data_IF_661769636634
#
_entry.id   IF_661769636634
#
_cell.length_a   1.000
_cell.length_b   1.000
_cell.length_c   1.000
_cell.angle_alpha   90.00
_cell.angle_beta   90.00
_cell.angle_gamma   90.00
#
_symmetry.space_group_name_H-M   'P 1'
#
loop_
_entity.id
_entity.type
_entity.pdbx_description
1 polymer ?
#
# COMPACT_ATOMS: atom_id res chain seq x y z
N UNK A 1 6.51 -43.60 1.42
CA UNK A 1 6.71 -43.37 0.10
C UNK A 1 6.89 -41.92 -0.48
N UNK A 2 5.59 -42.15 -0.75
CA UNK A 2 5.21 -40.42 -1.74
C UNK A 2 5.87 -38.97 -1.59
N UNK A 3 6.06 -38.79 -0.26
CA UNK A 3 6.34 -37.79 0.52
C UNK A 3 7.95 -37.68 0.33
N UNK A 4 8.57 -39.29 0.77
CA UNK A 4 9.81 -38.96 0.66
C UNK A 4 10.76 -38.99 -0.91
N UNK A 5 9.47 -38.90 -1.87
CA UNK A 5 9.82 -38.99 -3.31
C UNK A 5 10.06 -37.47 -3.67
N UNK A 6 9.07 -36.80 -3.33
CA UNK A 6 8.75 -35.59 -3.33
C UNK A 6 10.07 -34.59 -2.77
N UNK A 7 10.27 -34.98 -1.48
CA UNK A 7 11.29 -34.68 -0.62
C UNK A 7 12.82 -34.64 -1.37
N UNK A 8 12.97 -35.86 -1.65
CA UNK A 8 14.56 -36.02 -2.60
C UNK A 8 14.73 -35.44 -3.48
N UNK A 9 13.53 -35.46 -4.36
CA UNK A 9 13.20 -34.27 -5.80
C UNK A 9 13.32 -32.68 -5.61
N UNK A 10 12.59 -32.50 -4.62
CA UNK A 10 13.29 -31.16 -3.97
C UNK A 10 14.11 -30.72 -3.35
N UNK A 11 14.82 -31.54 -2.74
CA UNK A 11 16.48 -31.13 -2.46
C UNK A 11 17.28 -31.52 -3.39
N UNK A 12 17.08 -32.56 -4.41
CA UNK A 12 17.96 -32.48 -6.03
C UNK A 12 18.04 -31.11 -6.25
N UNK A 13 16.71 -30.66 -7.21
CA UNK A 13 16.51 -28.81 -7.58
C UNK A 13 16.91 -27.97 -6.40
N UNK A 14 17.04 -28.13 -5.28
CA UNK A 14 17.10 -26.70 -4.15
C UNK A 14 18.47 -27.02 -4.28
N UNK A 15 19.26 -27.69 -4.63
CA UNK A 15 20.84 -27.76 -4.50
C UNK A 15 21.31 -27.57 -5.87
N UNK A 16 20.84 -27.73 -7.34
CA UNK A 16 21.08 -27.24 -8.36
C UNK A 16 20.96 -25.54 -8.38
N UNK A 17 19.76 -25.11 -7.22
CA UNK A 17 19.10 -23.82 -7.86
C UNK A 17 20.12 -22.88 -7.02
N UNK A 18 20.87 -23.16 -5.50
CA UNK A 18 21.35 -22.70 -4.89
C UNK A 18 23.08 -22.14 -5.35
N UNK A 19 23.60 -23.44 -5.83
CA UNK A 19 24.58 -23.42 -6.77
C UNK A 19 25.17 -22.43 -7.92
N UNK A 20 23.83 -22.39 -8.77
CA UNK A 20 23.97 -21.15 -9.76
C UNK A 20 23.56 -19.90 -9.41
N UNK A 21 24.49 -19.52 -9.39
CA UNK A 21 25.09 -18.12 -8.61
C UNK A 21 24.05 -16.92 -9.73
N UNK A 22 24.54 -17.09 -11.29
CA UNK A 22 23.76 -16.41 -11.93
C UNK A 22 22.07 -16.23 -11.74
N UNK A 23 21.50 -17.44 -11.32
CA UNK A 23 20.10 -17.60 -10.95
C UNK A 23 20.00 -16.60 -9.68
N UNK A 24 20.70 -17.00 -8.44
CA UNK A 24 20.62 -16.23 -7.25
C UNK A 24 20.55 -15.16 -7.41
N UNK A 25 21.39 -14.49 -8.27
CA UNK A 25 21.64 -12.67 -8.58
C UNK A 25 20.32 -12.36 -9.25
N UNK A 26 19.52 -13.29 -10.46
CA UNK A 26 18.43 -12.65 -11.13
C UNK A 26 17.12 -12.77 -9.97
N UNK A 27 17.52 -13.86 -8.89
CA UNK A 27 16.24 -13.45 -8.15
C UNK A 27 16.29 -12.76 -7.10
N UNK A 28 16.96 -12.70 -6.80
CA UNK A 28 17.07 -11.54 -5.25
C UNK A 28 18.00 -10.57 -5.53
N UNK A 29 18.82 -10.03 -6.17
CA UNK A 29 19.23 -9.04 -6.60
C UNK A 29 18.73 -8.26 -7.38
N UNK A 30 18.32 -8.62 -8.53
CA UNK A 30 17.66 -7.73 -9.43
C UNK A 30 16.33 -7.08 -8.86
N UNK A 31 15.16 -7.68 -7.90
CA UNK A 31 14.32 -7.51 -7.68
C UNK A 31 14.37 -6.35 -6.56
N UNK A 32 15.41 -6.64 -5.71
CA UNK A 32 15.69 -5.43 -4.64
C UNK A 32 16.22 -3.94 -5.46
N UNK A 33 17.23 -4.20 -6.46
CA UNK A 33 17.87 -2.83 -7.08
C UNK A 33 16.66 -2.41 -7.64
N UNK A 34 15.37 -2.59 -8.23
CA UNK A 34 14.48 -2.47 -9.03
C UNK A 34 13.20 -2.00 -8.08
N UNK A 35 12.82 -2.66 -6.81
CA UNK A 35 12.38 -2.12 -5.54
C UNK A 35 13.15 -0.77 -5.42
N UNK A 36 14.23 -0.44 -4.77
CA UNK A 36 15.10 0.79 -4.51
C UNK A 36 15.25 1.73 -5.64
N UNK A 37 15.62 1.40 -6.66
CA UNK A 37 15.50 2.16 -7.40
C UNK A 37 14.24 3.10 -7.90
N UNK A 38 13.26 2.23 -8.01
CA UNK A 38 11.97 2.83 -8.61
C UNK A 38 11.03 3.43 -6.90
N UNK A 39 11.00 3.10 -6.10
CA UNK A 39 10.85 3.49 -5.09
C UNK A 39 11.31 5.39 -5.11
N UNK A 40 12.67 5.14 -5.12
CA UNK A 40 13.53 6.75 -5.20
C UNK A 40 12.73 7.14 -6.43
N UNK A 41 12.86 6.82 -7.41
CA UNK A 41 12.83 7.54 -8.93
C UNK A 41 11.51 8.10 -9.07
N UNK A 42 10.37 7.22 -8.82
CA UNK A 42 8.75 7.62 -8.84
C UNK A 42 8.62 8.07 -7.25
N UNK A 43 9.24 8.38 -6.56
CA UNK A 43 8.77 9.08 -5.04
C UNK A 43 8.64 10.55 -5.59
N UNK A 44 9.22 11.48 -6.59
CA UNK A 44 8.45 12.82 -7.12
C UNK A 44 7.02 12.91 -7.60
N UNK A 45 6.97 11.30 -8.32
CA UNK A 45 5.59 11.04 -9.21
C UNK A 45 4.25 10.91 -8.38
N UNK A 46 4.49 10.24 -7.16
CA UNK A 46 3.50 9.81 -5.92
C UNK A 46 3.40 10.84 -5.04
N UNK A 47 4.72 11.62 -4.69
CA UNK A 47 4.40 12.79 -4.00
C UNK A 47 4.83 14.04 -4.80
N UNK A 48 3.78 14.18 -4.91
CA UNK A 48 3.29 15.44 -5.58
C UNK A 48 3.93 17.04 -4.87
N UNK A 49 5.14 17.31 -5.17
CA UNK A 49 6.01 18.30 -4.35
C UNK A 49 5.23 19.45 -4.39
N UNK A 50 4.19 19.69 -4.46
CA UNK A 50 3.02 20.46 -4.04
C UNK A 50 2.55 20.20 -2.53
N UNK A 51 2.72 21.78 -1.96
CA UNK A 51 2.41 21.47 -0.57
C UNK A 51 1.45 21.34 -0.64
N UNK A 52 0.68 20.62 0.66
CA UNK A 52 -0.99 20.01 0.37
C UNK A 52 -1.39 21.05 0.38
N UNK A 53 -2.19 21.22 -0.71
CA UNK A 53 -3.64 22.39 -1.04
C UNK A 53 -4.58 22.63 0.27
N UNK A 54 -4.90 23.42 0.87
CA UNK A 54 -5.74 23.57 1.68
C UNK A 54 -6.85 24.94 1.48
N UNK A 55 -8.12 24.00 0.97
CA UNK A 55 -8.69 25.26 0.38
C UNK A 55 -9.47 25.83 1.99
N UNK A 56 -9.98 27.18 1.69
CA UNK A 56 -10.19 27.94 3.31
C UNK A 56 -11.49 28.91 2.34
N UNK A 57 -12.54 28.41 3.00
CA UNK A 57 -13.53 29.33 3.13
C UNK A 57 -13.75 29.94 4.26
N UNK A 58 -14.02 31.69 4.94
CA UNK A 58 -13.81 31.74 6.00
C UNK A 58 -15.07 32.91 5.54
N UNK A 59 -16.29 32.93 6.36
CA UNK A 59 -17.40 33.86 6.47
C UNK A 59 -17.37 34.34 8.08
N UNK A 60 -16.47 33.85 8.36
CA UNK A 60 -16.31 34.95 9.91
C UNK A 60 -15.02 36.27 9.71
N UNK A 61 -15.57 37.10 10.80
CA UNK A 61 -14.47 38.52 10.51
C UNK A 61 -14.19 38.88 11.58
N UNK A 62 -14.63 37.73 12.60
CA UNK A 62 -13.71 37.86 13.95
C UNK A 62 -12.44 37.59 13.86
N UNK A 63 -12.03 38.05 15.22
CA UNK A 63 -10.12 37.76 15.17
C UNK A 63 -9.79 36.44 15.86
N UNK A 64 -10.03 35.63 16.18
CA UNK A 64 -10.36 34.31 16.12
C UNK A 64 -9.59 33.12 14.72
N UNK A 65 -10.63 33.53 14.06
CA UNK A 65 -10.32 32.99 12.51
C UNK A 65 -9.25 33.84 11.60
N UNK A 66 -9.01 34.82 11.59
CA UNK A 66 -7.99 36.06 11.37
C UNK A 66 -6.03 35.03 12.07
N UNK A 67 -6.39 34.77 13.39
CA UNK A 67 -5.62 34.53 14.11
C UNK A 67 -5.29 32.89 13.58
N UNK A 68 -6.45 32.22 13.52
CA UNK A 68 -5.94 30.54 13.08
C UNK A 68 -5.39 30.81 11.57
N UNK A 69 -6.11 31.28 10.76
CA UNK A 69 -5.17 31.89 9.29
C UNK A 69 -3.94 32.05 8.98
N UNK A 70 -3.33 32.85 10.12
CA UNK A 70 -2.04 33.08 10.04
C UNK A 70 -1.30 32.38 10.72
N UNK A 71 -1.64 31.40 11.72
CA UNK A 71 -0.70 30.62 12.00
C UNK A 71 -0.28 29.10 11.06
N UNK A 72 -2.13 28.86 10.45
CA UNK A 72 -1.54 27.80 9.49
C UNK A 72 -0.94 28.71 8.27
N UNK A 73 -1.11 30.10 8.16
CA UNK A 73 0.25 30.67 7.35
C UNK A 73 1.41 30.62 7.25
N UNK A 74 1.95 30.39 8.41
CA UNK A 74 3.36 30.93 9.03
C UNK A 74 4.22 28.97 8.75
N UNK A 75 3.29 28.18 8.81
CA UNK A 75 3.81 26.37 8.48
C UNK A 75 4.69 26.49 7.41
N UNK A 76 4.18 26.94 6.65
CA UNK A 76 5.29 26.97 5.20
C UNK A 76 5.46 25.53 4.70
N UNK A 77 4.46 24.53 5.02
CA UNK A 77 4.40 23.23 4.73
C UNK A 77 3.08 22.96 4.28
N UNK A 78 1.92 23.94 3.54
CA UNK A 78 0.78 23.84 3.32
C UNK A 78 0.47 25.34 1.75
N UNK A 79 -0.16 24.95 1.02
CA UNK A 79 -0.44 26.07 0.35
C UNK A 79 -2.06 26.52 0.28
N UNK A 80 -2.19 27.37 0.30
CA UNK A 80 -3.61 28.18 1.29
C UNK A 80 -4.65 28.58 0.15
N UNK A 81 -5.21 27.75 -0.51
CA UNK A 81 -6.51 28.17 -1.72
C UNK A 81 -7.70 29.30 -1.12
N UNK A 82 -7.92 30.19 -1.07
CA UNK A 82 -8.62 31.22 -0.54
C UNK A 82 -10.26 31.11 -1.39
N UNK A 83 -11.35 30.31 -0.89
CA UNK A 83 -12.79 30.58 -1.91
C UNK A 83 -13.52 31.62 -1.35
N UNK A 84 -14.57 32.01 -2.12
CA UNK A 84 -15.62 32.99 -1.88
C UNK A 84 -16.56 32.65 -1.93
N UNK A 85 -16.43 31.40 -2.07
CA UNK A 85 -18.13 30.39 -2.12
C UNK A 85 -17.68 29.16 -1.51
N UNK A 86 -18.73 28.95 -0.42
CA UNK A 86 -18.46 27.25 0.11
C UNK A 86 -18.60 26.04 -1.15
N UNK A 87 -19.36 26.24 -2.65
CA UNK A 87 -19.69 25.54 -3.05
C UNK A 87 -18.45 25.39 -3.67
N UNK A 88 -17.53 26.18 -4.55
CA UNK A 88 -16.66 26.54 -5.08
C UNK A 88 -15.21 25.12 -4.00
N UNK A 89 -15.24 25.49 -2.72
CA UNK A 89 -14.59 25.50 -1.70
C UNK A 89 -14.01 23.91 -2.05
N UNK A 90 -15.74 23.04 -1.56
CA UNK A 90 -15.96 22.27 -1.69
C UNK A 90 -15.88 21.07 -3.17
N UNK A 91 -16.17 22.00 -4.45
CA UNK A 91 -16.08 21.49 -5.59
C UNK A 91 -14.13 21.04 -5.85
N UNK A 92 -13.50 22.33 -5.01
CA UNK A 92 -12.02 22.03 -5.38
C UNK A 92 -11.09 20.59 -4.49
N UNK A 93 -11.83 20.37 -3.48
CA UNK A 93 -11.78 18.76 -3.02
C UNK A 93 -12.16 18.01 -3.49
N UNK A 94 -13.05 18.15 -4.25
CA UNK A 94 -14.02 16.88 -5.06
C UNK A 94 -13.32 16.79 -6.71
N UNK A 95 -12.90 18.02 -6.92
CA UNK A 95 -11.81 18.48 -8.11
C UNK A 95 -10.39 17.56 -8.04
N UNK A 96 -10.20 17.32 -6.75
CA UNK A 96 -8.79 16.97 -6.36
C UNK A 96 -7.92 18.26 -6.37
N UNK A 97 -7.81 19.35 -6.38
CA UNK A 97 -7.15 20.82 -6.57
C UNK A 97 -6.65 21.03 -5.56
N UNK A 98 -7.51 20.53 -3.87
CA UNK A 98 -7.44 20.73 -2.83
C UNK A 98 -7.80 19.45 -1.88
N UNK A 99 -6.66 19.15 -0.64
CA UNK A 99 -6.56 17.59 0.05
C UNK A 99 -7.91 17.70 1.23
N UNK A 100 -8.05 19.28 1.28
CA UNK A 100 -9.21 19.62 2.52
C UNK A 100 -9.42 21.02 2.47
N UNK A 101 -10.89 21.28 2.66
CA UNK A 101 -11.49 22.32 2.59
C UNK A 101 -12.14 22.51 4.58
N UNK A 102 -11.38 23.85 4.56
CA UNK A 102 -11.64 23.97 5.92
C UNK A 102 -12.69 25.37 5.69
N UNK A 103 -14.14 25.12 6.59
CA UNK A 103 -15.32 26.27 6.45
C UNK A 103 -15.19 26.88 8.07
N UNK A 104 -15.12 28.22 7.77
CA UNK A 104 -15.63 28.79 9.14
C UNK A 104 -16.76 29.36 9.13
N UNK A 105 -17.71 29.27 9.68
CA UNK A 105 -18.99 29.68 9.77
C UNK A 105 -19.01 31.02 10.32
N UNK A 106 -20.10 31.80 9.69
CA UNK A 106 -20.17 33.51 10.02
C UNK A 106 -20.16 33.61 11.55
N UNK A 107 -20.29 33.24 12.68
CA UNK A 107 -20.27 33.70 14.08
C UNK A 107 -19.32 32.82 14.68
N UNK A 108 -18.18 32.30 13.73
CA UNK A 108 -17.07 31.28 14.80
C UNK A 108 -16.65 31.20 16.00
N UNK A 109 -15.73 32.93 15.47
CA UNK A 109 -15.29 33.55 16.59
C UNK A 109 -16.01 34.07 17.65
N UNK A 110 -17.30 33.87 17.83
CA UNK A 110 -18.04 34.21 18.89
C UNK A 110 -18.72 32.55 19.72
N UNK A 111 -18.85 31.84 18.37
CA UNK A 111 -19.64 30.37 18.98
C UNK A 111 -18.19 29.26 19.75
N UNK A 112 -16.65 30.19 19.06
CA UNK A 112 -15.74 29.15 19.64
C UNK A 112 -16.10 29.50 21.09
N UNK A 113 -16.10 30.40 21.97
CA UNK A 113 -15.93 31.18 22.83
C UNK A 113 -16.77 29.94 24.40
N UNK A 114 -18.14 29.39 23.43
CA UNK A 114 -18.59 28.09 23.82
C UNK A 114 -18.87 26.70 23.57
N UNK A 115 -17.65 26.62 22.64
CA UNK A 115 -16.90 25.38 22.05
C UNK A 115 -17.76 24.81 20.51
N UNK A 116 -17.64 26.48 19.85
CA UNK A 116 -18.11 26.40 19.01
C UNK A 116 -17.67 25.09 17.59
N UNK A 117 -18.35 25.09 16.07
CA UNK A 117 -17.54 24.19 15.32
C UNK A 117 -17.43 24.54 14.39
N UNK A 118 -16.21 23.71 13.94
CA UNK A 118 -15.58 23.94 12.53
C UNK A 118 -15.69 23.10 11.37
N UNK A 119 -16.41 23.11 10.41
CA UNK A 119 -16.01 22.24 9.10
C UNK A 119 -14.94 21.56 8.75
N UNK A 120 -14.76 20.38 8.63
CA UNK A 120 -13.23 20.11 7.87
C UNK A 120 -14.05 18.92 6.88
N UNK A 121 -14.16 19.70 5.74
CA UNK A 121 -14.06 18.70 4.19
C UNK A 121 -12.87 17.91 3.62
N UNK A 122 -13.18 17.21 4.19
CA UNK A 122 -12.00 16.55 3.51
C UNK A 122 -11.77 15.10 2.43
N UNK A 123 -11.16 15.54 1.40
CA UNK A 123 -10.92 14.07 0.10
C UNK A 123 -10.81 12.90 1.47
N UNK A 124 -11.53 11.49 1.39
CA UNK A 124 -11.40 10.38 2.14
C UNK A 124 -9.72 9.87 1.81
N UNK A 125 -9.10 10.34 0.60
CA UNK A 125 -7.82 9.87 0.39
C UNK A 125 -6.75 10.90 1.26
N UNK A 126 -6.89 11.88 1.86
CA UNK A 126 -6.28 13.14 2.59
C UNK A 126 -5.61 11.98 3.33
N UNK A 127 -3.73 12.43 3.64
CA UNK A 127 -3.19 11.41 4.72
C UNK A 127 -3.40 12.24 6.53
N UNK A 128 -4.00 11.41 6.73
CA UNK A 128 -4.14 11.70 8.22
C UNK A 128 -3.11 12.36 9.17
N UNK A 129 -2.01 12.20 8.81
CA UNK A 129 -0.48 12.91 8.56
C UNK A 129 -0.85 14.78 8.43
N UNK A 130 -1.55 15.21 7.31
CA UNK A 130 -2.59 16.43 7.11
C UNK A 130 -3.04 17.33 7.61
N UNK A 131 -4.38 16.21 8.33
CA UNK A 131 -5.43 16.59 8.92
C UNK A 131 -5.41 16.52 10.33
N UNK A 132 -4.14 16.02 10.87
CA UNK A 132 -4.22 16.17 12.40
C UNK A 132 -2.92 17.20 12.92
N UNK A 133 -2.22 17.70 12.25
CA UNK A 133 -1.49 18.95 12.60
C UNK A 133 -1.88 19.73 12.66
N UNK A 134 -3.01 20.11 11.09
CA UNK A 134 -4.27 21.24 11.07
C UNK A 134 -4.92 21.18 11.86
N UNK A 135 -5.44 20.14 12.90
CA UNK A 135 -6.14 19.99 13.41
C UNK A 135 -5.70 20.65 15.37
N UNK A 136 -4.02 19.99 15.07
CA UNK A 136 -3.58 20.50 16.15
C UNK A 136 -2.98 22.11 16.26
N UNK A 137 -3.30 22.79 15.10
CA UNK A 137 -3.08 24.65 15.26
C UNK A 137 -3.89 25.48 14.96
N UNK A 138 -5.39 24.75 14.88
CA UNK A 138 -6.77 25.24 15.29
C UNK A 138 -6.78 25.29 16.89
N UNK A 139 -7.19 24.11 17.16
CA UNK A 139 -7.49 23.79 18.57
C UNK A 139 -6.47 24.86 19.47
N UNK A 140 -4.81 24.64 19.06
CA UNK A 140 -3.96 24.89 19.99
C UNK A 140 -4.32 26.88 20.01
N UNK A 141 -4.11 26.80 18.57
CA UNK A 141 -4.43 28.85 18.32
C UNK A 141 -5.68 29.14 19.27
N UNK A 142 -6.74 28.27 19.33
CA UNK A 142 -7.87 28.43 20.03
C UNK A 142 -8.17 28.41 21.28
N UNK A 143 -7.37 27.71 21.82
CA UNK A 143 -7.04 27.76 23.28
C UNK A 143 -6.13 28.53 23.87
N UNK A 144 -5.43 28.83 23.32
CA UNK A 144 -4.01 29.94 23.18
C UNK A 144 -4.84 31.43 23.43
N UNK A 145 -5.49 31.48 22.37
CA UNK A 145 -6.47 33.17 22.19
C UNK A 145 -7.36 32.99 23.22
N UNK A 146 -8.35 31.92 23.61
CA UNK A 146 -9.25 31.73 24.61
C UNK A 146 -9.12 32.12 25.99
N UNK A 147 -7.96 31.00 26.37
CA UNK A 147 -7.52 30.86 27.70
C UNK A 147 -6.69 32.72 27.79
N UNK A 148 -6.05 32.96 27.01
CA UNK A 148 -5.59 34.58 27.35
C UNK A 148 -6.62 35.63 27.75
N UNK A 149 -7.74 35.45 27.17
CA UNK A 149 -8.72 36.21 27.02
C UNK A 149 -9.45 35.70 28.57
N UNK A 150 -9.67 34.09 29.36
CA UNK A 150 -10.05 33.71 30.39
C UNK A 150 -9.20 34.39 31.70
N UNK A 151 -7.98 34.31 31.11
CA UNK A 151 -6.65 34.95 31.99
C UNK A 151 -6.97 35.98 32.50
N UNK A 152 -6.85 36.93 31.37
CA UNK A 152 -7.42 38.64 31.19
C UNK A 152 -8.50 39.15 32.20
N UNK A 153 -9.47 38.71 32.10
CA UNK A 153 -10.76 38.91 32.15
C UNK A 153 -10.71 38.47 33.18
N UNK A 154 -10.37 37.26 34.23
CA UNK A 154 -10.23 37.10 35.51
C UNK A 154 -9.09 37.93 36.19
N UNK A 155 -8.32 38.49 35.79
CA UNK A 155 -7.24 39.19 36.26
C UNK A 155 -7.51 40.61 36.47
N UNK A 156 -8.39 41.16 35.14
CA UNK A 156 -8.45 42.16 34.98
C UNK A 156 -9.98 42.44 36.42
N UNK A 157 -10.86 41.10 36.82
CA UNK A 157 -11.49 41.51 37.74
C UNK A 157 -11.27 41.43 39.47
N UNK A 158 -9.74 40.35 38.89
CA UNK A 158 -8.98 40.85 40.35
C UNK A 158 -8.47 42.08 40.86
N UNK A 159 -7.52 42.72 39.64
CA UNK A 159 -6.94 43.75 39.54
C UNK A 159 -7.55 45.12 40.54
N UNK A 160 -9.10 44.37 39.75
CA UNK A 160 -10.03 45.76 40.63
C UNK A 160 -10.40 45.46 41.88
N UNK A 161 -10.15 44.51 42.46
CA UNK A 161 -10.00 43.53 43.98
C UNK A 161 -8.38 43.55 44.48
N UNK A 162 -8.27 44.90 45.19
CA UNK A 162 -6.61 45.14 45.37
C UNK A 162 -6.44 43.98 46.85
N UNK A 163 -5.41 42.64 46.71
CA UNK A 163 -5.44 41.88 46.84
C UNK A 163 -3.69 41.64 48.05
N UNK A 164 -3.70 41.95 49.45
CA UNK A 164 -2.94 41.69 50.67
C UNK A 164 -2.96 40.62 51.10
N UNK A 165 -3.92 39.58 50.79
CA UNK A 165 -4.50 38.65 52.10
C UNK A 165 -3.86 37.37 51.65
N UNK A 166 -3.02 36.78 52.18
CA UNK A 166 -2.89 34.68 51.74
C UNK A 166 -4.10 33.75 51.66
N UNK A 167 -5.37 34.04 52.23
CA UNK A 167 -6.44 33.26 52.08
C UNK A 167 -6.94 33.46 50.77
N UNK A 168 -7.43 34.53 49.95
CA UNK A 168 -7.54 34.74 48.82
C UNK A 168 -6.14 34.25 47.87
N UNK A 169 -5.19 34.05 48.04
CA UNK A 169 -4.07 33.93 46.80
C UNK A 169 -4.59 32.28 47.12
N UNK A 170 -5.12 31.23 47.94
CA UNK A 170 -5.48 29.86 48.21
C UNK A 170 -6.33 29.58 47.10
N UNK A 171 -7.78 30.65 47.51
CA UNK A 171 -8.95 30.74 46.54
C UNK A 171 -8.53 31.13 44.83
N UNK A 172 -7.55 31.86 44.64
CA UNK A 172 -6.92 31.79 43.16
C UNK A 172 -6.33 30.81 43.04
N UNK A 173 -5.47 29.86 43.68
CA UNK A 173 -4.80 28.55 42.91
C UNK A 173 -6.30 27.64 42.50
N UNK A 174 -7.13 27.74 43.15
CA UNK A 174 -8.45 26.71 43.02
C UNK A 174 -8.96 27.32 41.97
N UNK A 175 -9.33 28.27 42.33
CA UNK A 175 -10.46 28.99 40.93
C UNK A 175 -9.28 29.22 39.41
N UNK A 176 -8.10 28.77 39.43
CA UNK A 176 -7.38 28.93 38.29
C UNK A 176 -7.12 27.47 37.56
N UNK A 177 -7.21 26.58 38.68
CA UNK A 177 -7.57 24.68 38.40
C UNK A 177 -8.64 24.50 37.87
N UNK A 178 -9.89 25.19 38.33
CA UNK A 178 -11.47 25.01 37.58
C UNK A 178 -11.46 26.04 35.76
N UNK A 179 -10.65 26.46 35.26
CA UNK A 179 -10.90 27.02 33.97
C UNK A 179 -10.73 25.74 33.30
N UNK A 180 -11.97 25.73 32.64
CA UNK A 180 -12.46 25.02 31.15
C UNK A 180 -12.27 25.62 30.26
N UNK A 181 -11.34 25.30 29.23
CA UNK A 181 -11.17 26.46 28.17
C UNK A 181 -12.31 25.25 27.08
N UNK A 182 -12.97 26.15 26.76
CA UNK A 182 -13.66 25.63 25.37
C UNK A 182 -13.34 24.81 24.36
N UNK A 183 -13.54 23.47 24.11
CA UNK A 183 -12.81 22.77 23.01
C UNK A 183 -13.53 23.14 21.73
N UNK A 184 -12.90 23.50 20.59
CA UNK A 184 -13.81 23.36 19.16
C UNK A 184 -14.47 21.65 19.05
N UNK A 185 -15.04 21.65 18.18
CA UNK A 185 -15.47 20.27 17.50
C UNK A 185 -15.57 20.56 16.17
N UNK A 186 -14.86 19.25 15.72
CA UNK A 186 -14.49 19.11 14.52
C UNK A 186 -15.58 18.16 13.55
N UNK A 187 -16.49 18.87 12.51
CA UNK A 187 -17.56 18.23 11.51
C UNK A 187 -16.79 17.79 10.27
N UNK A 188 -16.37 16.91 10.07
CA UNK A 188 -15.67 16.01 9.12
C UNK A 188 -16.84 15.74 8.55
N UNK A 189 -16.20 16.09 7.20
CA UNK A 189 -17.34 15.43 5.97
C UNK A 189 -16.38 15.30 5.46
N UNK A 190 -16.43 13.43 4.76
CA UNK A 190 -15.39 13.28 3.74
C UNK A 190 -16.92 13.52 2.27
N UNK A 191 -16.20 14.20 1.15
CA UNK A 191 -16.18 14.19 -0.11
C UNK A 191 -16.43 13.18 -0.91
N UNK A 192 -17.12 12.30 -1.05
CA UNK A 192 -17.35 11.24 -1.81
C UNK A 192 -16.70 10.13 -1.99
N UNK A 193 -16.52 9.03 -2.64
CA UNK A 193 -15.69 7.43 -2.40
C UNK A 193 -14.73 7.58 -3.35
N UNK A 194 -13.71 8.13 -3.47
CA UNK A 194 -12.82 8.54 -4.14
C UNK A 194 -11.95 6.92 -3.55
N UNK A 195 -11.05 6.45 -4.47
CA UNK A 195 -10.29 4.99 -4.28
C UNK A 195 -8.42 5.88 -3.98
N UNK A 196 -8.71 5.39 -2.64
CA UNK A 196 -7.29 6.06 -1.86
C UNK A 196 -6.07 5.67 -3.21
N UNK A 197 -5.03 6.92 -3.65
CA UNK A 197 -4.21 6.75 -4.16
C UNK A 197 -2.90 6.08 -3.68
N UNK A 198 -1.94 4.69 -3.84
CA UNK A 198 -0.88 4.19 -3.48
C UNK A 198 -0.10 5.17 -3.21
N UNK A 199 1.02 5.64 -2.41
CA UNK A 199 2.39 6.58 -2.14
C UNK A 199 3.31 5.37 -3.06
N UNK A 200 4.73 6.01 -3.43
CA UNK A 200 5.46 5.08 -4.12
C UNK A 200 5.86 3.92 -3.03
N UNK A 201 5.63 3.74 -2.42
CA UNK A 201 6.31 2.52 -1.64
C UNK A 201 4.78 1.57 -1.01
N UNK A 202 3.77 1.93 -1.43
CA UNK A 202 2.92 1.28 -1.06
C UNK A 202 2.58 1.01 -2.86
N UNK A 203 2.88 1.22 -3.59
CA UNK A 203 2.68 0.72 -5.05
C UNK A 203 3.82 -0.14 -5.27
N UNK A 204 5.47 0.25 -4.85
CA UNK A 204 6.39 -0.47 -5.40
C UNK A 204 6.84 -1.81 -4.69
N UNK A 205 6.74 -1.68 -3.31
CA UNK A 205 7.45 -2.87 -1.94
C UNK A 205 6.13 -3.90 -2.88
N UNK A 206 4.92 -4.04 -3.06
CA UNK A 206 4.09 -5.07 -3.66
C UNK A 206 4.52 -5.40 -4.86
N UNK A 207 4.16 -4.40 -5.55
CA UNK A 207 4.78 -4.26 -7.14
C UNK A 207 6.19 -5.27 -7.75
N UNK A 208 7.11 -4.84 -7.58
CA UNK A 208 8.46 -5.51 -7.36
C UNK A 208 8.21 -6.64 -6.28
N UNK A 209 7.60 -6.88 -5.60
CA UNK A 209 7.52 -8.63 -4.69
C UNK A 209 7.15 -9.31 -5.88
N UNK A 210 6.05 -8.97 -7.17
CA UNK A 210 4.58 -9.74 -7.53
C UNK A 210 5.75 -9.89 -8.81
N UNK A 211 6.80 -8.88 -9.21
CA UNK A 211 7.32 -8.83 -10.13
C UNK A 211 8.61 -10.02 -10.41
N UNK A 212 9.03 -9.95 -9.21
CA UNK A 212 9.99 -10.91 -8.36
C UNK A 212 9.53 -12.43 -8.50
N UNK A 213 8.28 -12.45 -8.07
CA UNK A 213 7.42 -13.67 -7.83
C UNK A 213 7.43 -14.72 -9.53
N UNK A 214 7.06 -13.54 -9.89
CA UNK A 214 6.80 -13.80 -11.54
C UNK A 214 7.93 -14.54 -12.60
N UNK A 215 9.03 -13.59 -11.97
CA UNK A 215 10.61 -13.86 -12.58
C UNK A 215 10.90 -15.34 -12.95
N UNK A 216 10.09 -16.06 -11.19
CA UNK A 216 10.65 -17.71 -11.47
C UNK A 216 10.08 -18.56 -12.43
N UNK A 217 8.94 -17.80 -13.09
CA UNK A 217 8.16 -18.48 -14.47
C UNK A 217 9.22 -19.10 -15.32
N UNK A 218 10.11 -18.35 -15.95
CA UNK A 218 11.34 -18.97 -16.94
C UNK A 218 12.72 -19.08 -16.50
N UNK A 219 12.98 -19.42 -15.13
CA UNK A 219 13.95 -20.44 -14.35
C UNK A 219 13.32 -21.70 -14.07
N UNK A 220 12.69 -22.02 -13.93
CA UNK A 220 11.30 -23.19 -13.27
C UNK A 220 11.31 -23.75 -14.46
N UNK A 221 10.83 -23.04 -15.37
CA UNK A 221 10.22 -23.39 -16.89
C UNK A 221 11.91 -24.02 -17.35
N UNK A 222 12.89 -23.07 -17.13
CA UNK A 222 14.27 -23.51 -18.28
C UNK A 222 14.69 -24.54 -17.38
N UNK A 223 14.75 -24.83 -16.05
CA UNK A 223 15.04 -26.14 -15.41
C UNK A 223 14.83 -27.20 -15.86
N UNK A 224 13.37 -27.11 -15.69
CA UNK A 224 12.29 -28.17 -16.40
C UNK A 224 12.71 -29.18 -17.69
N UNK A 225 12.72 -28.22 -19.02
CA UNK A 225 12.52 -28.32 -20.24
C UNK A 225 14.36 -28.40 -20.19
N UNK A 226 15.32 -28.09 -20.06
CA UNK A 226 16.82 -28.71 -19.56
C UNK A 226 16.84 -30.47 -19.47
N UNK A 227 15.95 -30.21 -18.04
CA UNK A 227 16.12 -31.82 -17.64
C UNK A 227 15.54 -32.63 -18.65
N UNK A 228 14.68 -32.41 -19.37
CA UNK A 228 13.76 -33.36 -20.48
C UNK A 228 14.51 -33.51 -21.55
N UNK A 229 15.83 -32.30 -22.17
CA UNK A 229 16.10 -32.86 -23.20
C UNK A 229 17.65 -33.10 -22.54
N UNK A 230 18.11 -33.34 -21.40
CA UNK A 230 19.08 -34.24 -20.52
C UNK A 230 18.73 -35.97 -20.68
N UNK A 231 19.50 -36.25 -20.27
CA UNK A 231 19.54 -37.82 -20.22
C UNK A 231 19.45 -38.34 -18.79
N UNK A 232 18.69 -37.28 -17.88
CA UNK A 232 18.38 -37.58 -16.74
C UNK A 232 16.82 -37.90 -16.31
N UNK A 233 15.95 -36.65 -17.33
CA UNK A 233 14.17 -37.11 -17.75
C UNK A 233 14.26 -38.60 -17.92
N UNK A 234 14.73 -39.27 -18.84
CA UNK A 234 14.80 -40.56 -19.16
C UNK A 234 15.13 -41.76 -17.92
N UNK A 235 16.25 -41.26 -17.11
CA UNK A 235 16.22 -42.65 -15.42
C UNK A 235 14.61 -41.83 -14.80
N UNK A 236 14.77 -40.81 -14.17
CA UNK A 236 13.14 -40.11 -13.75
C UNK A 236 12.08 -41.31 -14.60
N UNK A 237 11.62 -41.63 -15.22
CA UNK A 237 10.83 -42.60 -16.23
C UNK A 237 10.74 -43.77 -15.98
N UNK A 238 11.99 -44.45 -15.62
CA UNK A 238 12.21 -45.44 -15.18
C UNK A 238 11.81 -45.69 -13.50
N UNK A 239 11.65 -44.83 -12.73
CA UNK A 239 11.10 -44.94 -11.56
C UNK A 239 9.74 -45.02 -11.68
N UNK A 240 8.61 -45.67 -10.55
CA UNK A 240 7.90 -45.67 -10.79
C UNK A 240 7.17 -44.13 -9.55
N UNK A 241 7.30 -43.47 -10.42
CA UNK A 241 6.77 -41.75 -10.17
C UNK A 241 5.55 -41.22 -10.66
N UNK A 242 4.27 -41.06 -9.84
CA UNK A 242 3.54 -40.34 -10.75
C UNK A 242 4.05 -38.87 -10.95
N UNK A 243 3.26 -38.38 -12.20
CA UNK A 243 3.34 -37.21 -12.98
C UNK A 243 3.41 -36.06 -12.25
N UNK A 244 2.14 -35.80 -10.72
CA UNK A 244 2.43 -34.74 -10.10
C UNK A 244 3.67 -35.15 -8.95
N UNK A 245 3.69 -36.25 -8.20
CA UNK A 245 5.16 -36.20 -7.53
C UNK A 245 5.86 -35.46 -8.20
N UNK A 246 6.07 -36.02 -9.64
CA UNK A 246 7.80 -35.39 -10.44
C UNK A 246 7.44 -33.74 -10.47
N UNK A 247 6.03 -33.13 -10.82
CA UNK A 247 5.87 -32.04 -10.41
C UNK A 247 5.85 -31.18 -9.43
N UNK A 248 5.21 -32.02 -8.27
CA UNK A 248 5.07 -31.40 -7.15
C UNK A 248 6.68 -31.19 -6.13
N UNK A 249 7.50 -32.16 -6.50
CA UNK A 249 8.88 -32.34 -6.43
C UNK A 249 9.51 -30.73 -7.02
N UNK A 250 9.62 -30.87 -7.76
CA UNK A 250 10.50 -29.56 -8.89
C UNK A 250 9.83 -28.40 -8.92
N UNK A 251 8.21 -28.20 -8.34
CA UNK A 251 8.11 -26.75 -8.06
C UNK A 251 8.20 -26.39 -6.26
N UNK A 252 8.58 -27.31 -5.58
CA UNK A 252 8.35 -26.91 -4.19
C UNK A 252 9.51 -26.23 -3.69
N UNK A 253 10.36 -25.91 -4.56
CA UNK A 253 11.90 -25.59 -4.56
C UNK A 253 12.02 -24.21 -4.62
N UNK A 254 11.39 -23.78 -6.59
CA UNK A 254 11.26 -22.67 -6.57
C UNK A 254 9.91 -21.52 -5.87
N UNK A 255 8.83 -22.53 -5.37
CA UNK A 255 8.50 -22.18 -4.37
C UNK A 255 8.53 -21.42 -3.18
N UNK A 256 9.22 -22.13 -2.53
CA UNK A 256 9.64 -21.80 -1.12
C UNK A 256 10.95 -21.12 -1.60
N UNK A 257 11.67 -20.45 -2.45
CA UNK A 257 12.51 -19.46 -2.97
C UNK A 257 11.84 -18.28 -3.43
N UNK A 258 10.42 -18.42 -3.83
CA UNK A 258 10.08 -17.09 -3.89
C UNK A 258 9.04 -16.43 -2.83
N UNK A 259 9.01 -17.07 -1.77
CA UNK A 259 8.43 -16.94 -0.56
C UNK A 259 9.33 -16.29 0.35
N UNK A 260 10.52 -17.06 0.43
CA UNK A 260 11.82 -15.99 0.42
C UNK A 260 12.18 -15.32 0.32
N UNK A 261 12.37 -14.81 -1.16
CA UNK A 261 12.44 -13.38 -1.84
C UNK A 261 11.12 -12.45 -1.98
N UNK A 262 10.56 -12.85 -1.67
CA UNK A 262 9.35 -12.24 -1.49
C UNK A 262 8.77 -11.24 0.01
N UNK A 263 9.52 -12.86 1.00
CA UNK A 263 9.94 -11.93 2.50
C UNK A 263 10.80 -11.22 2.83
N UNK A 264 11.80 -11.20 2.07
CA UNK A 264 13.19 -10.49 1.42
C UNK A 264 13.03 -8.91 1.52
N UNK A 265 12.02 -9.10 0.02
CA UNK A 265 11.90 -7.61 0.03
C UNK A 265 10.24 -6.85 0.89
N UNK A 266 9.58 -7.28 1.33
CA UNK A 266 8.92 -6.89 2.33
C UNK A 266 9.80 -6.28 3.47
N UNK A 267 10.69 -7.03 4.00
CA UNK A 267 11.85 -6.90 5.15
C UNK A 267 12.45 -5.63 4.52
N UNK A 268 12.84 -5.70 3.82
CA UNK A 268 13.37 -4.14 3.04
C UNK A 268 12.35 -3.27 3.15
N UNK A 269 11.51 -3.16 2.34
CA UNK A 269 10.42 -2.82 2.01
C UNK A 269 9.79 -1.78 3.83
N UNK A 270 9.63 -2.69 4.62
CA UNK A 270 9.43 -2.28 5.90
C UNK A 270 10.18 -1.60 6.66
N UNK A 271 11.93 -1.94 6.28
CA UNK A 271 12.87 -1.64 7.79
C UNK A 271 13.54 -0.36 6.94
N UNK A 272 13.87 -0.21 5.33
CA UNK A 272 14.81 0.62 5.16
C UNK A 272 13.74 1.48 4.04
N UNK A 273 12.64 1.00 3.42
CA UNK A 273 11.82 2.31 3.03
C UNK A 273 10.67 2.69 4.24
N UNK A 274 10.74 1.93 4.67
CA UNK A 274 9.26 2.69 6.48
C UNK A 274 8.21 2.69 5.67
N UNK A 275 8.24 1.87 4.96
CA UNK A 275 6.60 1.03 5.02
C UNK A 275 5.84 0.57 6.00
N UNK A 276 4.59 1.13 6.13
CA UNK A 276 3.69 0.36 7.27
C UNK A 276 2.46 -0.73 6.47
N UNK A 277 2.81 -2.04 7.18
CA UNK A 277 2.14 -2.67 6.39
C UNK A 277 0.79 -3.15 6.89
N UNK A 278 0.45 -1.93 7.97
CA UNK A 278 -0.85 -2.46 8.96
C UNK A 278 -0.46 -3.50 9.52
N UNK A 279 -1.84 -4.30 10.26
CA UNK A 279 -1.99 -5.19 11.26
C UNK A 279 -2.34 -6.53 10.51
N UNK A 280 -2.60 -6.72 9.24
CA UNK A 280 -3.24 -8.14 8.53
C UNK A 280 -1.77 -8.44 8.11
N UNK A 281 -1.14 -9.11 8.90
CA UNK A 281 0.45 -9.71 7.93
C UNK A 281 -0.10 -11.11 7.75
N UNK A 282 -0.94 -11.86 8.34
CA UNK A 282 -1.78 -13.01 7.81
C UNK A 282 -2.52 -12.84 6.53
N UNK A 283 -2.72 -11.83 6.27
CA UNK A 283 -3.79 -11.56 4.86
C UNK A 283 -1.82 -11.10 3.96
N UNK A 284 -1.46 -10.80 4.22
CA UNK A 284 -0.33 -10.45 3.19
C UNK A 284 0.61 -12.00 2.97
N UNK A 285 0.55 -12.37 3.74
CA UNK A 285 1.53 -13.74 3.91
C UNK A 285 0.41 -14.64 3.06
N UNK A 286 -0.56 -14.97 3.60
CA UNK A 286 -1.42 -15.72 2.33
C UNK A 286 -1.48 -15.18 0.83
N UNK A 287 -1.39 -13.69 0.12
CA UNK A 287 -1.45 -13.31 -0.71
C UNK A 287 -0.33 -13.80 -1.58
N UNK A 288 1.10 -14.18 -0.29
CA UNK A 288 2.06 -14.30 -1.13
C UNK A 288 2.21 -15.79 -1.35
N UNK A 289 1.41 -16.37 -0.71
CA UNK A 289 1.57 -17.77 -1.05
C UNK A 289 0.77 -18.07 -2.36
N UNK A 290 0.00 -17.71 -2.61
CA UNK A 290 -1.01 -17.45 -3.91
C UNK A 290 -0.60 -17.29 -4.57
N UNK A 291 0.36 -16.28 -5.00
CA UNK A 291 0.91 -15.55 -5.93
C UNK A 291 2.23 -16.28 -6.21
N UNK A 292 2.99 -16.73 -5.21
CA UNK A 292 3.50 -18.14 -5.52
C UNK A 292 3.27 -19.08 -6.22
N UNK A 293 2.62 -19.58 -6.13
CA UNK A 293 1.77 -20.78 -6.26
C UNK A 293 1.06 -20.65 -7.90
N UNK A 294 0.78 -19.63 -8.34
CA UNK A 294 0.34 -19.43 -9.58
C UNK A 294 1.67 -18.90 -10.27
N UNK A 295 2.80 -18.41 -10.36
CA UNK A 295 3.82 -18.17 -10.86
C UNK A 295 4.61 -19.40 -11.13
N UNK A 296 4.83 -20.20 -9.92
CA UNK A 296 5.16 -21.59 -10.01
C UNK A 296 4.38 -22.74 -10.93
N UNK A 297 3.27 -22.82 -10.90
CA UNK A 297 2.59 -23.56 -11.66
C UNK A 297 2.38 -23.09 -13.36
N UNK A 298 2.39 -21.60 -13.29
CA UNK A 298 2.53 -21.29 -14.77
C UNK A 298 4.11 -21.64 -15.31
N UNK A 299 4.92 -21.29 -14.78
CA UNK A 299 6.59 -21.62 -14.95
C UNK A 299 6.42 -23.23 -15.30
N UNK A 300 5.50 -24.74 -14.74
CA UNK A 300 5.44 -26.10 -15.30
C UNK A 300 4.91 -25.67 -16.10
N UNK A 301 3.84 -25.07 -16.31
CA UNK A 301 2.75 -25.46 -17.82
C UNK A 301 3.72 -25.12 -19.11
N UNK A 302 3.90 -23.76 -18.99
CA UNK A 302 4.66 -23.32 -20.35
C UNK A 302 6.46 -24.17 -20.34
N UNK A 303 6.68 -24.93 -19.61
CA UNK A 303 7.97 -26.13 -19.87
C UNK A 303 7.16 -27.40 -20.05
N UNK A 304 5.99 -27.63 -19.92
CA UNK A 304 5.27 -28.58 -20.53
C UNK A 304 5.08 -28.61 -22.37
N UNK A 305 4.78 -27.12 -22.56
CA UNK A 305 4.56 -26.62 -23.55
C UNK A 305 5.40 -26.81 -24.51
N UNK A 306 6.19 -25.71 -24.53
CA UNK A 306 7.07 -25.65 -25.22
C UNK A 306 8.72 -26.69 -25.41
N UNK A 307 8.98 -27.02 -26.08
CA UNK A 307 10.12 -28.13 -26.64
C UNK A 307 11.49 -27.19 -26.61
N UNK A 308 11.88 -25.98 -27.37
CA UNK A 308 12.60 -25.42 -27.63
C UNK A 308 13.06 -24.36 -26.25
N UNK A 309 14.49 -24.48 -25.54
CA UNK A 309 14.75 -23.36 -25.04
C UNK A 309 14.77 -22.21 -25.11
N UNK A 310 14.73 -21.83 -25.65
CA UNK A 310 14.69 -20.30 -26.98
C UNK A 310 14.01 -19.74 -26.58
N UNK A 311 12.91 -20.53 -27.04
CA UNK A 311 11.67 -20.42 -27.46
C UNK A 311 10.61 -19.76 -26.07
N UNK A 312 11.02 -20.81 -24.79
CA UNK A 312 10.41 -20.57 -23.47
C UNK A 312 11.14 -19.37 -22.82
N UNK A 313 12.39 -19.35 -23.29
CA UNK A 313 12.91 -18.55 -22.24
C UNK A 313 12.54 -16.87 -22.94
N UNK A 314 12.30 -16.74 -24.01
CA UNK A 314 11.61 -15.41 -24.46
C UNK A 314 10.21 -15.41 -23.91
N UNK A 315 9.60 -16.34 -24.14
CA UNK A 315 8.33 -16.40 -23.60
C UNK A 315 7.93 -16.18 -22.55
N UNK A 316 8.72 -16.56 -21.29
CA UNK A 316 8.74 -15.95 -19.75
C UNK A 316 9.36 -14.64 -19.71
N UNK A 317 10.72 -14.56 -19.83
CA UNK A 317 11.06 -13.24 -19.66
C UNK A 317 10.54 -11.98 -20.38
N UNK A 318 9.91 -12.16 -21.86
CA UNK A 318 9.21 -10.99 -22.32
C UNK A 318 7.99 -10.92 -22.28
N UNK A 319 7.48 -12.02 -21.88
CA UNK A 319 5.69 -11.94 -22.14
C UNK A 319 5.84 -12.20 -20.23
N UNK A 320 6.29 -12.25 -19.32
CA UNK A 320 6.29 -11.97 -17.84
C UNK A 320 6.72 -10.07 -18.05
N UNK A 321 7.25 -9.95 -18.35
CA UNK A 321 7.36 -7.99 -18.55
C UNK A 321 5.78 -7.43 -19.00
N UNK A 322 5.57 -7.74 -20.34
CA UNK A 322 4.36 -7.90 -20.63
C UNK A 322 3.30 -7.28 -19.86
N UNK A 323 3.12 -8.74 -19.04
CA UNK A 323 1.96 -8.92 -18.72
C UNK A 323 2.32 -8.16 -17.12
N UNK A 324 3.62 -8.22 -16.62
CA UNK A 324 3.50 -6.85 -15.42
C UNK A 324 3.28 -5.72 -15.86
N UNK A 325 3.17 -4.94 -16.94
CA UNK A 325 3.27 -3.68 -17.30
C UNK A 325 1.49 -3.37 -17.81
N UNK A 326 0.75 -4.71 -17.92
CA UNK A 326 -0.61 -5.07 -18.20
C UNK A 326 -0.95 -5.08 -16.75
N UNK A 327 -0.77 -6.15 -16.10
CA UNK A 327 -1.05 -6.18 -14.72
C UNK A 327 -1.20 -4.86 -13.12
N UNK A 328 -0.22 -3.54 -13.51
CA UNK A 328 -0.32 -2.43 -13.10
C UNK A 328 1.15 -2.89 -12.17
N UNK A 329 1.42 -3.71 -12.53
CA UNK A 329 3.65 -3.42 -12.00
C UNK A 329 4.37 -2.51 -12.26
N UNK A 330 4.59 -2.57 -13.65
CA UNK A 330 5.43 -1.62 -14.13
C UNK A 330 4.44 0.16 -14.09
N UNK A 331 3.42 -0.24 -14.80
CA UNK A 331 2.40 1.12 -14.74
C UNK A 331 1.56 1.11 -13.86
N UNK A 332 1.45 1.94 -13.53
CA UNK A 332 0.47 1.81 -11.90
C UNK A 332 -0.93 1.87 -12.85
N UNK A 333 -2.13 1.23 -11.56
CA UNK A 333 -3.40 1.54 -12.65
C UNK A 333 -4.30 2.41 -12.30
N UNK A 334 -4.13 3.41 -11.47
CA UNK A 334 -4.57 5.06 -11.57
C UNK A 334 -3.74 5.65 -12.80
N UNK A 335 -2.98 5.12 -13.32
CA UNK A 335 -2.15 5.93 -14.68
C UNK A 335 -3.11 5.51 -15.65
N UNK A 336 -3.98 4.47 -15.72
CA UNK A 336 -4.14 3.62 -17.06
C UNK A 336 -5.34 3.96 -17.39
N UNK A 337 -5.37 4.23 -18.83
CA UNK A 337 -6.84 4.24 -19.41
C UNK A 337 -7.63 3.15 -19.34
N UNK A 338 -9.18 3.35 -19.46
CA UNK A 338 -10.64 2.40 -19.28
C UNK A 338 -9.77 0.87 -20.03
N UNK A 339 -9.53 1.15 -21.02
CA UNK A 339 -9.22 -0.23 -22.14
C UNK A 339 -8.20 -1.40 -21.23
N UNK A 340 -7.11 -0.45 -20.92
CA UNK A 340 -5.90 -0.84 -20.51
C UNK A 340 -6.46 -1.60 -18.94
N UNK A 341 -6.76 -0.99 -18.25
CA UNK A 341 -7.50 -1.78 -16.79
C UNK A 341 -8.91 -2.53 -16.61
N UNK A 342 -9.30 -3.06 -18.13
CA UNK A 342 -9.83 -4.04 -17.93
C UNK A 342 -9.13 -5.19 -18.60
N UNK A 343 -8.21 -5.04 -19.34
CA UNK A 343 -7.07 -6.18 -19.85
C UNK A 343 -5.87 -6.66 -19.10
N UNK A 344 -5.87 -5.54 -17.70
CA UNK A 344 -5.33 -6.15 -16.49
C UNK A 344 -6.06 -7.01 -15.89
N UNK A 345 -7.28 -6.96 -15.72
CA UNK A 345 -8.25 -7.81 -14.97
C UNK A 345 -8.18 -9.19 -15.28
N UNK A 346 -7.72 -9.59 -16.69
CA UNK A 346 -7.10 -11.01 -16.95
C UNK A 346 -5.98 -11.50 -16.93
N UNK A 347 -4.99 -10.73 -16.40
CA UNK A 347 -3.42 -11.14 -15.91
C UNK A 347 -3.33 -11.11 -14.13
N UNK A 348 -3.05 -12.51 -13.40
CA UNK A 348 -2.74 -12.98 -12.21
C UNK A 348 -2.34 -11.79 -11.58
N UNK A 349 -1.36 -10.90 -12.14
CA UNK A 349 -0.46 -10.03 -11.80
C UNK A 349 -1.31 -8.75 -10.76
N UNK A 350 -2.37 -8.51 -11.78
CA UNK A 350 -3.63 -7.37 -11.38
C UNK A 350 -4.20 -7.90 -10.11
N UNK A 351 -4.67 -9.24 -10.25
CA UNK A 351 -5.41 -9.42 -8.83
C UNK A 351 -4.49 -9.65 -7.27
N UNK A 352 -3.39 -10.30 -7.99
CA UNK A 352 -2.33 -10.33 -6.71
C UNK A 352 -1.80 -8.54 -6.40
N UNK A 353 -1.75 -7.81 -7.09
CA UNK A 353 -1.77 -6.33 -6.61
C UNK A 353 -2.87 -5.43 -6.19
N UNK A 354 -3.84 -5.87 -6.50
CA UNK A 354 -4.85 -5.14 -5.97
C UNK A 354 -5.19 -5.56 -4.39
N UNK A 355 -5.13 -7.28 -4.73
CA UNK A 355 -4.97 -7.99 -3.26
C UNK A 355 -3.88 -7.27 -2.01
N UNK A 356 -3.00 -6.80 -2.82
CA UNK A 356 -1.70 -6.36 -1.40
C UNK A 356 -2.13 -4.43 -1.57
N UNK A 357 -2.70 -3.88 -2.27
CA UNK A 357 -3.18 -2.34 -2.12
C UNK A 357 -5.02 -2.72 -1.48
N UNK A 358 -5.19 -3.37 -1.53
CA UNK A 358 -6.64 -3.66 -0.65
C UNK A 358 -5.92 -4.03 1.04
N UNK A 359 -5.34 -4.52 1.54
CA UNK A 359 -4.50 -4.41 2.74
C UNK A 359 -3.51 -3.27 3.00
N UNK A 360 -2.63 -3.33 2.45
CA UNK A 360 -1.92 -1.84 2.73
C UNK A 360 -1.87 -0.61 2.68
N UNK A 361 -3.48 -0.46 1.43
CA UNK A 361 -3.31 1.00 1.42
C UNK A 361 -5.29 1.21 1.87
N UNK A 362 -5.89 0.54 1.58
CA UNK A 362 -7.59 0.43 1.46
C UNK A 362 -7.95 -0.11 3.24
N UNK A 363 -6.64 -0.77 4.04
CA UNK A 363 -7.48 -1.00 5.49
C UNK A 363 -8.29 -2.08 5.68
N UNK A 364 -8.55 -3.47 4.50
CA UNK A 364 -9.31 -4.25 4.45
C UNK A 364 -8.70 -5.06 5.05
N UNK A 365 -9.44 -6.61 5.75
CA UNK A 365 -9.24 -7.30 6.20
C UNK A 365 -9.28 -9.12 5.06
N UNK A 366 -8.52 -10.06 5.19
CA UNK A 366 -8.66 -10.79 4.74
C UNK A 366 -10.18 -10.97 4.01
N UNK A 367 -11.35 -11.39 4.64
CA UNK A 367 -12.62 -12.33 4.31
C UNK A 367 -12.42 -10.83 3.01
N UNK A 368 -12.50 -9.80 3.20
CA UNK A 368 -12.94 -8.87 2.09
C UNK A 368 -12.22 -8.73 0.57
N UNK A 369 -10.80 -9.49 0.65
CA UNK A 369 -10.36 -9.90 -0.33
C UNK A 369 -10.44 -11.20 -0.95
N UNK A 370 -11.32 -11.49 -1.02
CA UNK A 370 -11.95 -13.10 -1.35
C UNK A 370 -11.71 -13.37 -2.35
N UNK A 371 -12.47 -12.89 -3.25
CA UNK A 371 -12.11 -12.58 -4.87
C UNK A 371 -10.94 -12.89 -4.98
N UNK A 372 -10.09 -11.78 -5.08
CA UNK A 372 -8.56 -11.97 -5.53
C UNK A 372 -8.07 -13.16 -5.22
N UNK A 373 -7.92 -13.88 -3.94
CA UNK A 373 -7.47 -15.17 -3.38
C UNK A 373 -8.28 -15.89 -4.04
N UNK A 374 -9.70 -16.25 -4.36
CA UNK A 374 -10.25 -17.06 -5.30
C UNK A 374 -9.69 -17.20 -6.69
N UNK A 375 -9.75 -15.88 -7.32
CA UNK A 375 -9.00 -15.81 -8.96
C UNK A 375 -7.64 -16.58 -8.62
N UNK A 376 -7.04 -16.43 -7.68
CA UNK A 376 -5.33 -16.63 -7.66
C UNK A 376 -5.63 -18.00 -7.45
N UNK A 377 -6.01 -18.41 -6.66
CA UNK A 377 -6.29 -19.79 -6.62
C UNK A 377 -6.30 -20.77 -7.60
N UNK A 378 -7.73 -20.10 -8.69
CA UNK A 378 -7.84 -21.10 -9.71
C UNK A 378 -6.93 -20.79 -10.92
N UNK A 379 -6.27 -19.45 -11.13
CA UNK A 379 -5.19 -19.75 -12.33
C UNK A 379 -4.09 -20.86 -11.27
N UNK A 380 -3.62 -21.07 -10.15
CA UNK A 380 -2.87 -22.08 -9.74
C UNK A 380 -3.30 -23.31 -10.19
N UNK A 381 -4.68 -23.41 -9.99
CA UNK A 381 -5.14 -25.22 -9.87
C UNK A 381 -5.12 -25.39 -11.45
N UNK A 382 -5.75 -24.23 -12.48
CA UNK A 382 -6.01 -24.54 -13.56
C UNK A 382 -4.62 -24.92 -14.29
N UNK A 383 -3.54 -24.08 -13.87
CA UNK A 383 -2.22 -24.31 -14.38
C UNK A 383 -1.22 -25.16 -14.51
N UNK A 384 -1.40 -25.76 -12.44
CA UNK A 384 -0.88 -26.55 -12.59
C UNK A 384 -1.72 -28.24 -13.05
N UNK A 385 -3.08 -28.36 -13.05
CA UNK A 385 -4.12 -29.38 -13.79
C UNK A 385 -3.64 -29.38 -15.15
N UNK A 386 -3.49 -28.31 -15.64
CA UNK A 386 -2.70 -28.70 -17.51
C UNK A 386 -1.49 -28.89 -17.81
N UNK A 387 -0.70 -28.47 -16.99
CA UNK A 387 0.56 -28.92 -16.04
C UNK A 387 0.32 -30.32 -16.69
N UNK A 388 -0.21 -31.09 -15.35
CA UNK A 388 -0.30 -32.40 -14.70
C UNK A 388 -0.62 -33.27 -16.01
N UNK A 389 -1.87 -32.75 -16.74
CA UNK A 389 -2.71 -33.54 -17.70
C UNK A 389 -1.64 -33.56 -18.86
N UNK A 390 -1.25 -32.59 -19.45
CA UNK A 390 -0.34 -32.74 -20.61
C UNK A 390 0.97 -33.74 -20.31
N UNK A 391 1.64 -33.78 -18.95
CA UNK A 391 2.59 -34.71 -18.64
C UNK A 391 1.99 -35.97 -19.01
N UNK A 392 0.93 -36.31 -18.63
CA UNK A 392 0.47 -37.54 -18.46
C UNK A 392 0.65 -38.32 -19.35
N UNK A 393 -0.15 -37.59 -20.42
CA UNK A 393 -0.17 -37.75 -21.87
C UNK A 393 1.26 -37.76 -22.55
N UNK A 394 2.16 -37.05 -22.44
CA UNK A 394 3.73 -37.80 -22.82
C UNK A 394 4.03 -38.56 -22.65
N UNK A 395 3.40 -38.83 -21.30
CA UNK A 395 4.63 -40.29 -20.70
C UNK A 395 3.70 -41.80 -21.23
N UNK A 396 2.56 -41.38 -21.74
CA UNK A 396 1.78 -43.10 -22.44
C UNK A 396 2.19 -42.99 -24.04
N UNK A 397 2.84 -41.78 -24.59
CA UNK A 397 3.51 -41.98 -25.63
C UNK A 397 4.83 -41.97 -26.02
#
# INVERSE_FOLDING_TARGET
>A
MFWQQIGALTWKEFKILITNKGTLILLFVMPVIFLFVMTLALDGLYNQNNLPKVAIFNQDRGSLSKDILAEIGKSNSLEILTFRDRNEANQSVVRQQSLIAIIFPKDFSQAAKNGGTITLISDPTAPLQVIAPLRGIISGTVERSLGRQVVIGELNARISAQIKDPESRQKLLIALGDIQIPHIQFDELSTGTAEPRPNSRQQNVPAWTIFGIFFIVGTLGLSFLQEQQAGTFMRLRTVPLSPVVLLLGKLLPFYLINLLQAALLFILGIAVLHLEPGTEFLALFIITLETAAVATSLGLLLATYFQNTEQLNNIANVGMVILAALGGILVPLHVMPAPLKLIARLTPQYWALVAYQDILLRGKHLPEIWLSLTILFLFAFCCFGLAVGRLRNSWLS
#
